data_IF_195649453179
#
_entry.id   IF_195649453179
#
_cell.length_a   1.000
_cell.length_b   1.000
_cell.length_c   1.000
_cell.angle_alpha   90.00
_cell.angle_beta   90.00
_cell.angle_gamma   90.00
#
_symmetry.space_group_name_H-M   'P 1'
#
loop_
_entity.id
_entity.type
_entity.pdbx_description
1 polymer ?
#
# COMPACT_ATOMS: atom_id res chain seq x y z
N UNK A 1 0.45 4.08 22.97
CA UNK A 1 -0.81 4.24 21.91
C UNK A 1 -0.80 3.64 20.96
N UNK A 2 -1.95 2.76 20.83
CA UNK A 2 -2.08 2.27 19.74
C UNK A 2 -3.15 3.33 18.40
N UNK A 3 -2.93 3.16 17.18
CA UNK A 3 -3.48 4.11 16.47
C UNK A 3 -4.82 2.77 15.65
N UNK A 4 -6.12 3.75 16.21
CA UNK A 4 -7.67 3.24 15.87
C UNK A 4 -7.76 3.70 14.23
N UNK A 5 -7.91 2.60 13.50
CA UNK A 5 -7.76 2.70 12.37
C UNK A 5 -9.25 3.33 11.94
N UNK A 6 -9.03 4.17 10.58
CA UNK A 6 -10.29 4.76 9.96
C UNK A 6 -10.14 4.56 8.38
N UNK A 7 -11.26 4.21 7.61
CA UNK A 7 -10.91 4.76 6.07
C UNK A 7 -10.04 6.12 6.18
N UNK A 8 -10.62 7.21 6.82
CA UNK A 8 -10.31 8.49 6.28
C UNK A 8 -8.26 8.41 7.18
N UNK A 9 -8.18 7.86 8.24
CA UNK A 9 -6.84 7.41 8.37
C UNK A 9 -6.11 6.78 7.45
N UNK A 10 -6.54 5.77 7.05
CA UNK A 10 -5.78 5.22 5.44
C UNK A 10 -5.87 5.64 4.19
N UNK A 11 -6.65 6.88 3.82
CA UNK A 11 -6.77 7.48 2.96
C UNK A 11 -5.58 8.53 3.23
N UNK A 12 -5.35 9.71 4.15
CA UNK A 12 -4.41 9.62 4.54
C UNK A 12 -3.12 9.62 4.32
N UNK A 13 -2.73 8.02 5.07
CA UNK A 13 -1.32 7.19 4.74
C UNK A 13 -1.10 7.49 3.55
N UNK A 14 -1.95 7.13 2.28
CA UNK A 14 -1.84 7.12 0.99
C UNK A 14 -1.67 8.20 0.46
N UNK A 15 -1.95 9.68 0.61
CA UNK A 15 -2.20 10.61 0.93
C UNK A 15 -0.57 11.07 0.85
N UNK A 16 -0.31 11.00 1.81
CA UNK A 16 1.03 10.99 2.54
C UNK A 16 2.13 10.37 1.31
N UNK A 17 1.96 9.39 1.32
CA UNK A 17 3.52 8.46 0.52
C UNK A 17 3.64 9.15 -0.71
N UNK A 18 1.93 8.78 -1.44
CA UNK A 18 2.00 8.99 -3.10
C UNK A 18 2.58 10.52 -3.60
N UNK A 19 2.59 11.71 -2.46
CA UNK A 19 3.51 12.85 -3.17
C UNK A 19 5.15 12.26 -2.37
N UNK A 20 5.90 11.52 -2.17
CA UNK A 20 6.50 10.95 -2.00
C UNK A 20 7.25 10.03 -3.18
N UNK A 21 8.97 10.28 -3.11
CA UNK A 21 9.30 9.44 -4.07
C UNK A 21 9.35 7.95 -3.39
N UNK A 22 9.37 6.80 -4.13
CA UNK A 22 9.30 6.75 -5.71
C UNK A 22 7.95 6.73 -6.15
N UNK A 23 6.82 6.94 -5.47
CA UNK A 23 5.64 6.93 -5.79
C UNK A 23 5.02 8.09 -6.16
N UNK A 24 5.52 8.92 -6.22
CA UNK A 24 5.01 10.39 -7.11
C UNK A 24 5.45 9.79 -8.44
N UNK A 25 6.05 9.30 -8.93
CA UNK A 25 6.70 9.16 -10.73
C UNK A 25 5.76 7.88 -11.34
N UNK A 26 4.64 7.87 -9.89
CA UNK A 26 4.23 6.21 -10.89
C UNK A 26 2.67 6.39 -11.51
N UNK A 27 2.45 7.81 -11.26
CA UNK A 27 0.85 8.42 -11.96
C UNK A 27 0.15 7.65 -11.34
N UNK A 28 0.16 7.57 -9.53
CA UNK A 28 -1.22 6.31 -8.83
C UNK A 28 -2.55 7.80 -9.06
N UNK A 29 -3.84 6.34 -9.17
CA UNK A 29 -4.85 7.48 -8.74
C UNK A 29 -4.65 8.45 -7.42
N UNK A 30 -5.51 9.25 -7.55
CA UNK A 30 -5.56 10.44 -6.75
C UNK A 30 -6.57 9.88 -5.12
N UNK A 31 -6.11 10.41 -4.22
CA UNK A 31 -6.62 9.58 -3.15
C UNK A 31 -8.19 9.44 -2.93
N UNK A 32 -8.53 10.51 -3.36
CA UNK A 32 -10.43 10.33 -3.74
C UNK A 32 -11.02 9.19 -4.77
N UNK A 33 -10.25 8.86 -5.04
CA UNK A 33 -10.83 8.04 -6.53
C UNK A 33 -10.22 6.38 -6.06
N UNK A 34 -9.53 6.22 -5.23
CA UNK A 34 -9.00 5.03 -4.30
C UNK A 34 -9.95 4.76 -3.35
N UNK A 35 -10.51 3.09 -2.86
CA UNK A 35 -11.18 2.92 -1.85
C UNK A 35 -10.51 2.28 -0.98
N UNK A 36 -10.66 2.53 0.59
CA UNK A 36 -10.18 2.32 1.76
C UNK A 36 -11.33 1.75 2.64
N UNK A 37 -10.99 0.50 2.96
CA UNK A 37 -11.58 -0.57 3.63
C UNK A 37 -10.86 -0.34 5.02
N UNK A 38 -10.98 -1.02 6.32
CA UNK A 38 -10.44 -1.56 7.99
C UNK A 38 -10.99 -2.54 7.40
N UNK A 39 -10.17 -3.78 7.94
CA UNK A 39 -10.61 -5.04 7.72
C UNK A 39 -10.54 -5.68 9.58
N UNK A 40 -11.63 -6.35 10.07
CA UNK A 40 -10.76 -7.10 11.03
C UNK A 40 -9.94 -8.30 10.82
N UNK A 41 -8.94 -8.70 11.61
CA UNK A 41 -8.42 -10.30 11.38
C UNK A 41 -6.87 -9.86 11.64
N UNK A 42 -6.08 -10.81 12.16
CA UNK A 42 -4.78 -11.32 12.11
C UNK A 42 -4.15 -11.91 11.63
N UNK A 43 -4.32 -12.40 10.06
CA UNK A 43 -3.91 -12.84 9.34
C UNK A 43 -2.91 -12.46 8.44
N UNK A 44 -3.32 -11.11 8.24
CA UNK A 44 -2.55 -10.73 7.02
C UNK A 44 -2.32 -9.17 7.73
N UNK A 45 -1.56 -8.16 7.03
CA UNK A 45 -1.86 -6.52 7.37
C UNK A 45 -2.74 -5.94 5.88
N UNK A 46 -2.50 -6.19 5.07
CA UNK A 46 -3.49 -5.74 4.02
C UNK A 46 -3.80 -6.49 2.48
N UNK A 47 -4.12 -6.03 1.87
CA UNK A 47 -4.41 -6.23 0.42
C UNK A 47 -5.15 -5.23 -0.46
N UNK A 48 -4.72 -5.51 -1.28
CA UNK A 48 -5.11 -4.12 -2.78
C UNK A 48 -6.09 -5.72 -3.66
N UNK A 49 -7.05 -5.04 -4.09
CA UNK A 49 -7.99 -5.71 -4.91
C UNK A 49 -8.21 -4.84 -6.11
N UNK A 50 -8.77 -5.00 -7.24
CA UNK A 50 -9.70 -4.36 -7.93
C UNK A 50 -10.89 -4.99 -9.03
N UNK A 51 -11.90 -4.69 -8.64
CA UNK A 51 -13.12 -5.34 -9.31
C UNK A 51 -13.47 -4.78 -11.08
N UNK A 52 -14.03 -5.30 -12.03
CA UNK A 52 -13.94 -4.71 -13.47
C UNK A 52 -15.40 -3.61 -13.34
N UNK A 53 -14.93 -2.15 -13.87
CA UNK A 53 -15.97 -0.96 -13.52
C UNK A 53 -15.62 -0.18 -12.07
N UNK A 54 -14.86 -0.90 -11.22
CA UNK A 54 -14.76 -0.54 -9.82
C UNK A 54 -13.39 0.27 -10.11
N UNK A 55 -13.15 1.45 -8.65
CA UNK A 55 -11.76 2.32 -8.28
C UNK A 55 -11.09 0.73 -7.51
N UNK A 56 -9.44 0.87 -7.46
CA UNK A 56 -8.77 0.55 -6.92
C UNK A 56 -9.27 0.32 -5.35
N UNK A 57 -9.13 -0.76 -4.70
CA UNK A 57 -9.39 -1.26 -3.62
C UNK A 57 -8.52 -0.95 -2.59
N UNK A 58 -7.81 -0.29 -1.25
CA UNK A 58 -6.58 -1.21 -0.32
C UNK A 58 -7.98 -1.43 0.79
N UNK A 59 -7.29 -2.67 1.41
CA UNK A 59 -8.05 -3.07 2.11
C UNK A 59 -6.69 -3.04 3.53
N UNK A 60 -6.77 -2.67 4.68
CA UNK A 60 -5.84 -2.74 6.22
C UNK A 60 -6.12 -2.78 6.72
N UNK A 61 -5.35 -3.85 7.46
CA UNK A 61 -6.34 -5.24 8.92
C UNK A 61 -6.22 -4.08 10.02
N UNK A 62 -6.95 -4.02 11.17
CA UNK A 62 -6.71 -3.58 12.57
C UNK A 62 -5.57 -4.08 13.25
N UNK A 63 -5.49 -5.37 12.96
CA UNK A 63 -4.87 -6.58 13.73
C UNK A 63 -3.49 -5.90 13.48
N UNK A 64 -2.84 -5.48 12.59
CA UNK A 64 -1.32 -5.21 12.82
C UNK A 64 -0.73 -3.68 12.37
N UNK A 65 -1.60 -3.20 12.80
CA UNK A 65 -1.27 -1.63 11.85
C UNK A 65 -1.64 -0.75 13.19
N UNK A 66 -1.42 -0.97 14.48
CA UNK A 66 -1.39 -0.18 15.61
C UNK A 66 -0.24 0.93 15.57
N UNK A 67 0.34 1.23 14.74
CA UNK A 67 1.66 2.07 14.78
C UNK A 67 1.21 2.69 13.09
N UNK A 68 1.93 4.05 13.60
CA UNK A 68 2.02 4.95 12.04
C UNK A 68 2.75 3.93 11.10
N UNK A 69 4.17 3.78 12.00
CA UNK A 69 5.11 3.55 11.11
C UNK A 69 4.49 2.14 10.34
N UNK A 70 4.07 0.93 10.73
CA UNK A 70 3.41 0.02 9.94
C UNK A 70 2.54 0.18 9.48
N UNK A 71 1.67 1.05 9.52
CA UNK A 71 0.56 1.57 8.74
C UNK A 71 1.08 2.35 7.29
N UNK A 72 2.05 2.57 7.53
CA UNK A 72 2.91 3.52 6.34
C UNK A 72 3.93 2.20 5.33
N UNK A 73 4.26 1.73 6.54
CA UNK A 73 4.68 -0.04 5.31
C UNK A 73 3.24 -0.78 4.88
N UNK A 74 2.75 -1.22 5.14
CA UNK A 74 1.62 -1.64 5.01
C UNK A 74 0.94 -1.03 3.54
N UNK A 75 0.36 0.40 3.90
CA UNK A 75 0.02 0.91 2.79
C UNK A 75 0.72 0.86 1.14
N UNK A 76 2.40 1.10 1.34
CA UNK A 76 3.36 1.63 0.84
C UNK A 76 3.26 -0.39 -0.03
N UNK A 77 3.86 -0.91 0.90
CA UNK A 77 3.05 -2.59 0.04
C UNK A 77 2.06 -2.74 -1.06
N UNK A 78 0.72 -2.15 -0.43
CA UNK A 78 -0.41 -2.44 -1.32
C UNK A 78 0.01 -1.43 -2.41
N UNK A 79 0.44 -0.40 -2.16
CA UNK A 79 0.51 1.12 -3.67
C UNK A 79 1.45 -0.04 -4.24
N UNK A 80 2.35 -0.58 -3.98
CA UNK A 80 3.11 -1.10 -5.08
C UNK A 80 2.30 -2.36 -6.12
N UNK A 81 1.67 -3.15 -5.59
CA UNK A 81 0.64 -3.83 -5.82
C UNK A 81 0.06 -3.14 -6.96
N UNK A 82 -0.78 -2.23 -6.21
CA UNK A 82 -1.94 -1.23 -7.24
C UNK A 82 -0.84 -0.40 -8.48
N UNK A 83 0.37 0.49 -8.36
CA UNK A 83 0.80 0.29 -9.25
C UNK A 83 1.22 -0.85 -10.53
N UNK A 84 1.71 -1.59 -10.06
CA UNK A 84 2.28 -2.84 -11.20
C UNK A 84 0.78 -3.56 -11.94
N UNK A 85 -0.29 -3.58 -11.50
CA UNK A 85 -1.43 -3.95 -11.80
C UNK A 85 -2.08 -2.40 -12.57
N UNK A 86 -2.29 -1.09 -12.43
CA UNK A 86 -2.19 0.04 -13.60
C UNK A 86 -1.58 0.46 -14.32
N UNK A 87 -0.23 -0.15 -14.26
CA UNK A 87 0.99 -0.27 -15.64
C UNK A 87 0.56 -1.40 -16.40
N UNK A 88 -0.04 -2.08 -16.17
CA UNK A 88 -0.07 -3.59 -16.86
C UNK A 88 0.99 -4.52 -17.11
N UNK A 89 1.85 -3.79 -15.58
CA UNK A 89 3.17 -4.81 -15.57
C UNK A 89 2.65 -6.24 -14.89
N UNK A 90 3.54 -7.16 -16.10
CA UNK A 90 3.95 -8.76 -15.55
C UNK A 90 4.67 -9.26 -14.73
N UNK A 91 4.20 -9.70 -13.60
CA UNK A 91 5.69 -10.13 -12.41
C UNK A 91 5.56 -11.89 -12.54
N UNK A 92 6.40 -12.38 -12.36
CA UNK A 92 6.91 -13.96 -12.20
C UNK A 92 5.50 -14.56 -10.94
N UNK A 93 5.32 -13.49 -9.82
CA UNK A 93 4.55 -14.25 -9.07
C UNK A 93 3.97 -12.79 -8.53
N UNK A 94 2.83 -13.05 -6.95
CA UNK A 94 2.54 -11.80 -6.37
C UNK A 94 3.87 -11.07 -6.22
N UNK A 95 4.78 -11.32 -4.97
CA UNK A 95 5.76 -10.73 -5.21
C UNK A 95 6.70 -10.99 -5.53
N UNK A 96 7.18 -11.59 -6.67
CA UNK A 96 8.28 -11.76 -7.75
C UNK A 96 9.07 -10.61 -8.09
N UNK A 97 10.00 -11.14 -8.98
CA UNK A 97 11.07 -9.72 -9.02
C UNK A 97 10.87 -8.36 -9.70
N UNK A 98 10.15 -7.99 -10.18
CA UNK A 98 9.16 -6.65 -10.30
C UNK A 98 8.52 -6.00 -9.49
N UNK A 99 7.95 -6.96 -8.27
CA UNK A 99 7.33 -6.40 -6.94
C UNK A 99 8.84 -6.05 -6.34
N UNK A 100 9.22 -6.79 -5.88
CA UNK A 100 10.99 -7.18 -5.05
C UNK A 100 11.75 -5.75 -5.71
N UNK A 101 11.91 -5.23 -7.19
CA UNK A 101 12.14 -4.24 -7.10
C UNK A 101 11.74 -2.77 -6.86
N UNK A 102 10.88 -2.95 -6.98
CA UNK A 102 9.91 -1.72 -6.63
C UNK A 102 10.11 -1.28 -5.34
N UNK A 103 9.44 -2.62 -4.14
CA UNK A 103 10.03 -2.60 -2.76
C UNK A 103 11.30 -2.30 -2.34
N UNK A 104 12.29 -2.63 -3.19
CA UNK A 104 14.06 -1.97 -3.09
C UNK A 104 13.84 -0.74 -3.26
N UNK A 105 13.04 0.17 -4.54
CA UNK A 105 13.04 1.85 -4.37
C UNK A 105 12.07 2.18 -3.38
N UNK A 106 11.08 2.18 -2.76
CA UNK A 106 10.12 2.86 -1.54
C UNK A 106 11.73 2.31 -0.32
N UNK A 107 11.95 1.28 -0.11
CA UNK A 107 12.61 1.18 0.99
C UNK A 107 14.20 1.62 1.37
N UNK A 108 14.73 2.00 0.12
CA UNK A 108 15.95 2.96 0.13
C UNK A 108 15.30 4.60 -0.13
N UNK A 109 14.56 4.51 -0.18
CA UNK A 109 13.78 6.49 -0.19
C UNK A 109 13.41 6.40 1.75
N UNK A 110 12.18 5.41 1.82
CA UNK A 110 11.80 5.36 3.31
C UNK A 110 12.65 4.30 4.06
N UNK A 111 13.61 5.09 4.43
CA UNK A 111 14.58 4.13 5.51
C UNK A 111 14.22 3.66 6.47
N UNK A 112 13.23 4.44 7.79
CA UNK A 112 12.34 3.35 8.63
C UNK A 112 10.95 2.22 8.51
N UNK A 113 11.32 2.09 6.68
CA UNK A 113 10.67 0.90 6.79
C UNK A 113 11.50 -0.30 6.85
N UNK A 114 11.23 -1.61 7.23
CA UNK A 114 11.71 -2.81 7.21
C UNK A 114 11.16 -3.31 6.28
N UNK A 115 12.52 -3.80 5.52
CA UNK A 115 12.23 -4.41 4.09
C UNK A 115 11.89 -5.83 3.95
N UNK A 116 11.98 -6.52 5.30
CA UNK A 116 11.16 -8.29 5.19
C UNK A 116 9.26 -7.91 5.47
N UNK A 117 8.89 -6.60 5.16
CA UNK A 117 8.03 -6.68 5.20
C UNK A 117 6.95 -6.41 3.97
N UNK A 118 7.68 -6.53 3.00
CA UNK A 118 7.79 -5.94 1.83
C UNK A 118 8.05 -7.61 0.79
#
# INVERSE_FOLDING_TARGET
>A
MTLALTPDILRASYALLVVTPPFIKWNLPDPEDVQFNVVRGKWYYGDWNRKRGKPHCIRVSSGGNGQLTTLNETMAHEMIHLHIHQANIRDTSDHGKVFRKYAAQVCKVHTCFDPKRF
#
